data_IF_848896920410
#
_entry.id   IF_848896920410
#
_cell.length_a   1.000
_cell.length_b   1.000
_cell.length_c   1.000
_cell.angle_alpha   90.00
_cell.angle_beta   90.00
_cell.angle_gamma   90.00
#
_symmetry.space_group_name_H-M   'P 1'
#
loop_
_entity.id
_entity.type
_entity.pdbx_description
1 polymer ?
#
# COMPACT_ATOMS: atom_id res chain seq x y z
N UNK A 1 4.87 8.31 -9.55
CA UNK A 1 3.95 7.27 -9.38
C UNK A 1 2.75 7.67 -9.19
N UNK A 2 2.08 7.04 -9.91
CA UNK A 2 0.21 7.29 -9.29
C UNK A 2 -0.19 5.63 -8.48
N UNK A 3 -0.52 6.20 -7.21
CA UNK A 3 -1.01 5.13 -6.12
C UNK A 3 -2.24 5.24 -6.53
N UNK A 4 -2.91 3.76 -6.12
CA UNK A 4 -4.08 3.34 -6.16
C UNK A 4 -4.28 2.04 -5.43
N UNK A 5 -5.52 2.90 -4.57
CA UNK A 5 -6.40 1.63 -3.48
C UNK A 5 -7.18 1.12 -3.55
N UNK A 6 -7.10 0.04 -3.20
CA UNK A 6 -8.38 -1.41 -3.36
C UNK A 6 -9.98 -0.12 -2.51
N UNK A 7 -11.14 -0.13 -2.75
CA UNK A 7 -12.14 0.44 -2.49
C UNK A 7 -12.26 0.17 -0.95
N UNK A 8 -11.98 -1.34 -0.52
CA UNK A 8 -12.37 -1.45 0.76
C UNK A 8 -11.26 -0.89 1.85
N UNK A 9 -10.29 -0.06 1.28
CA UNK A 9 -9.03 0.83 2.19
C UNK A 9 -10.08 2.07 2.86
N UNK A 10 -9.71 1.95 4.06
CA UNK A 10 -10.57 3.55 4.53
C UNK A 10 -9.41 4.63 4.12
N UNK A 11 -10.67 5.70 3.47
CA UNK A 11 -10.10 7.15 2.64
C UNK A 11 -9.03 7.83 4.11
N UNK A 12 -9.46 7.49 5.56
CA UNK A 12 -8.57 8.06 6.29
C UNK A 12 -7.25 7.57 6.69
N UNK A 13 -6.99 6.03 6.35
CA UNK A 13 -5.41 5.72 6.50
C UNK A 13 -4.53 6.03 4.58
N UNK A 14 -5.44 6.09 3.77
CA UNK A 14 -4.88 6.64 2.59
C UNK A 14 -3.80 7.28 2.51
N UNK A 15 -3.58 8.58 2.96
CA UNK A 15 -2.63 9.52 2.91
C UNK A 15 -1.79 9.20 3.70
N UNK A 16 -1.46 7.90 4.91
CA UNK A 16 -0.56 7.39 5.40
C UNK A 16 0.20 6.73 5.06
N UNK A 17 -0.85 5.72 3.91
CA UNK A 17 -0.05 4.17 3.31
C UNK A 17 0.45 5.39 2.19
N UNK A 18 0.20 6.76 1.27
CA UNK A 18 0.62 6.80 0.46
C UNK A 18 2.06 7.20 0.85
N UNK A 19 2.36 7.85 2.01
CA UNK A 19 3.37 8.87 2.27
C UNK A 19 4.46 7.45 2.47
N UNK A 20 4.11 6.34 3.24
CA UNK A 20 5.22 4.97 3.35
C UNK A 20 5.66 4.75 1.89
N UNK A 21 4.49 4.54 0.86
CA UNK A 21 4.63 3.96 -0.48
C UNK A 21 5.49 5.14 -0.99
N UNK A 22 5.66 6.31 -1.33
CA UNK A 22 6.33 7.25 -1.87
C UNK A 22 7.92 7.34 -0.98
N UNK A 23 8.12 7.42 0.35
CA UNK A 23 9.13 6.84 0.81
C UNK A 23 9.93 5.59 0.49
N UNK A 24 9.15 4.57 0.55
CA UNK A 24 10.00 3.29 0.33
C UNK A 24 9.99 2.83 -1.08
N UNK A 25 9.70 3.34 -1.69
CA UNK A 25 9.59 2.93 -3.52
C UNK A 25 10.14 4.33 -4.20
N UNK A 26 11.48 3.89 -4.00
CA UNK A 26 12.24 5.12 -5.29
C UNK A 26 12.17 4.59 -6.84
N UNK A 27 11.35 4.89 -7.24
CA UNK A 27 11.12 4.93 -8.92
C UNK A 27 10.08 4.28 -9.55
N UNK A 28 10.01 3.39 -11.06
CA UNK A 28 9.63 2.39 -11.43
C UNK A 28 10.01 1.24 -10.96
N UNK A 29 8.81 0.41 -10.82
CA UNK A 29 8.79 -0.92 -10.41
C UNK A 29 10.21 -1.44 -11.75
N UNK A 30 10.74 -2.57 -10.93
CA UNK A 30 11.89 -2.99 -11.27
C UNK A 30 12.33 -3.93 -12.03
N UNK A 31 11.00 -4.74 -12.00
CA UNK A 31 10.45 -6.15 -12.95
C UNK A 31 9.66 -5.73 -14.28
N UNK A 32 9.29 -4.72 -13.98
CA UNK A 32 8.51 -4.07 -15.66
C UNK A 32 8.66 -2.64 -15.98
N UNK A 33 8.75 -2.11 -14.94
CA UNK A 33 9.28 -0.64 -15.28
C UNK A 33 7.87 0.22 -15.38
N UNK A 34 6.80 -0.46 -14.70
CA UNK A 34 5.72 0.43 -14.59
C UNK A 34 5.98 1.46 -13.43
N UNK A 35 5.17 2.72 -13.61
CA UNK A 35 5.60 4.00 -12.46
C UNK A 35 4.12 3.96 -11.79
N UNK A 36 3.39 3.04 -11.69
CA UNK A 36 2.31 2.65 -10.76
C UNK A 36 1.91 1.89 -10.35
N UNK A 37 1.39 1.78 -8.94
CA UNK A 37 1.52 1.51 -7.84
C UNK A 37 0.03 1.13 -7.17
N UNK A 38 -0.57 -0.42 -6.94
CA UNK A 38 -1.81 -1.10 -6.16
C UNK A 38 -1.25 -1.11 -4.84
N UNK A 39 -2.47 -0.61 -3.99
CA UNK A 39 -2.52 -1.12 -2.78
C UNK A 39 -3.63 -2.37 -2.36
N UNK A 40 -3.48 -3.15 -2.21
CA UNK A 40 -4.57 -4.44 -1.84
C UNK A 40 -4.93 -4.72 0.13
N UNK A 41 -6.13 -4.40 0.14
CA UNK A 41 -6.08 -5.15 1.37
C UNK A 41 -6.65 -6.46 1.62
N UNK A 42 -5.67 -7.56 1.67
CA UNK A 42 -6.03 -8.82 2.05
C UNK A 42 -6.18 -9.17 3.68
N UNK A 43 -7.35 -9.48 3.95
CA UNK A 43 -7.18 -9.66 5.37
C UNK A 43 -7.46 -8.16 6.05
N UNK A 44 -6.53 -8.14 6.82
CA UNK A 44 -5.86 -7.24 7.84
C UNK A 44 -4.42 -6.70 7.50
N UNK A 45 -4.11 -6.91 6.11
CA UNK A 45 -2.81 -6.74 5.30
C UNK A 45 -2.99 -5.76 4.11
N UNK A 46 -2.28 -4.85 4.29
CA UNK A 46 -2.15 -4.21 3.13
C UNK A 46 -1.16 -4.48 2.38
N UNK A 47 -1.02 -5.11 0.95
CA UNK A 47 0.27 -5.62 -0.06
C UNK A 47 0.26 -4.95 -0.91
N UNK A 48 1.49 -3.92 -0.86
CA UNK A 48 1.99 -3.17 -1.60
C UNK A 48 2.70 -3.50 -2.96
N UNK A 49 1.91 -3.74 -4.57
CA UNK A 49 2.43 -4.04 -5.33
C UNK A 49 2.58 -3.28 -7.07
N UNK A 50 3.21 -3.55 -7.56
CA UNK A 50 3.04 -3.25 -9.10
C UNK A 50 1.55 -2.88 -9.30
N UNK A 51 1.00 -1.98 -10.45
CA UNK A 51 -0.19 -2.10 -10.86
C UNK A 51 -0.05 -3.07 -11.89
N UNK A 52 0.75 -2.88 -13.11
CA UNK A 52 0.98 -4.08 -13.84
C UNK A 52 1.62 -5.29 -14.02
N UNK A 53 2.37 -5.81 -13.36
CA UNK A 53 3.03 -7.05 -13.34
C UNK A 53 2.43 -7.79 -12.30
N UNK A 54 2.34 -6.82 -10.96
CA UNK A 54 1.79 -7.33 -9.97
C UNK A 54 2.67 -7.89 -8.85
N UNK A 55 4.13 -7.49 -8.81
CA UNK A 55 4.96 -8.02 -8.47
C UNK A 55 4.95 -7.13 -6.87
N UNK A 56 5.05 -8.22 -5.90
CA UNK A 56 4.78 -6.88 -4.07
C UNK A 56 5.98 -6.59 -4.12
N UNK A 57 6.38 -5.32 -3.94
CA UNK A 57 7.52 -4.66 -2.77
C UNK A 57 7.27 -4.95 -1.50
N UNK A 58 6.18 -4.58 -0.71
CA UNK A 58 5.98 -4.97 0.73
C UNK A 58 4.84 -4.84 0.67
N UNK A 59 4.15 -5.64 2.54
CA UNK A 59 3.23 -6.14 2.94
C UNK A 59 3.37 -5.19 4.21
N UNK A 60 2.32 -4.34 4.44
CA UNK A 60 2.52 -3.69 5.76
C UNK A 60 0.88 -4.44 6.73
N UNK A 61 0.94 -4.66 8.29
CA UNK A 61 0.16 -4.87 8.50
C UNK A 61 -0.70 -3.77 9.22
N UNK A 62 -1.66 -4.13 9.77
CA UNK A 62 -3.03 -3.21 10.21
C UNK A 62 -3.35 -3.29 11.53
N UNK A 63 -2.02 -2.76 12.43
CA UNK A 63 -2.38 -2.99 14.17
C UNK A 63 -3.43 -1.68 14.34
N UNK A 64 -4.96 -2.50 14.37
CA UNK A 64 -5.76 -1.80 14.98
C UNK A 64 -5.83 -1.64 16.10
N UNK A 65 -5.06 -0.45 16.59
CA UNK A 65 -5.05 -0.05 18.48
C UNK A 65 -6.73 0.06 19.14
N UNK A 66 -6.69 -1.79 19.07
CA UNK A 66 -7.87 -1.64 20.41
C UNK A 66 -7.59 -0.44 21.98
N UNK A 67 -8.00 0.41 21.50
CA UNK A 67 -8.35 1.42 22.68
C UNK A 67 -8.24 1.18 23.62
N UNK A 68 -7.10 1.00 24.37
CA UNK A 68 -6.28 0.32 25.88
C UNK A 68 -7.70 1.44 26.62
N UNK A 69 -8.63 0.98 26.53
CA UNK A 69 -9.62 2.11 28.06
C UNK A 69 -8.96 1.46 29.29
N UNK A 70 -8.11 2.53 29.73
CA UNK A 70 -7.66 2.18 31.07
C UNK A 70 -8.23 3.13 32.23
#
# INVERSE_FOLDING_TARGET
MKIYFDPDIPADIQEDIKQVVEEQIEGPCPSCGCDEIYVSLIGNTLDVKCYDCGESFFELELEVEEQQTA
#
